data_IF_229647276424
#
_entry.id   IF_229647276424
#
_cell.length_a   1.000
_cell.length_b   1.000
_cell.length_c   1.000
_cell.angle_alpha   90.00
_cell.angle_beta   90.00
_cell.angle_gamma   90.00
#
_symmetry.space_group_name_H-M   'P 1'
#
loop_
_entity.id
_entity.type
_entity.pdbx_description
1 polymer ?
#
# COMPACT_ATOMS: atom_id res chain seq x y z
N UNK A 1 4.78 11.51 17.62
CA UNK A 1 3.35 10.84 16.72
C UNK A 1 3.55 9.46 16.45
N UNK A 2 2.61 8.27 16.70
CA UNK A 2 2.14 7.09 16.83
C UNK A 2 1.60 6.68 15.20
N UNK A 3 1.77 6.17 14.14
CA UNK A 3 1.48 6.15 13.18
C UNK A 3 1.66 4.41 12.64
N UNK A 4 0.26 4.30 12.97
CA UNK A 4 0.15 2.66 12.58
C UNK A 4 -0.14 2.57 10.68
N UNK A 5 0.22 1.80 10.14
CA UNK A 5 -0.02 1.54 8.57
C UNK A 5 -0.40 -0.12 8.14
N UNK A 6 -1.80 -0.06 7.89
CA UNK A 6 -2.32 -1.65 7.81
C UNK A 6 -1.98 -1.32 6.50
N UNK A 7 -1.38 -2.52 5.95
CA UNK A 7 -0.73 -2.95 3.78
C UNK A 7 0.28 -2.04 4.16
N UNK A 8 1.33 -2.47 5.13
CA UNK A 8 2.70 -1.42 5.40
C UNK A 8 3.35 -1.85 4.09
N UNK A 9 3.11 -3.27 3.30
CA UNK A 9 3.99 -3.74 2.40
C UNK A 9 3.85 -2.98 1.25
N UNK A 10 3.22 -1.95 0.90
CA UNK A 10 2.72 -1.88 -0.25
C UNK A 10 3.79 -0.62 -0.96
N UNK A 11 4.76 -0.81 -1.60
CA UNK A 11 5.92 -0.26 -2.10
C UNK A 11 5.50 1.08 -2.80
N UNK A 12 4.41 0.84 -3.71
CA UNK A 12 3.86 1.77 -4.22
C UNK A 12 3.59 3.56 -3.64
N UNK A 13 2.38 2.54 -2.41
CA UNK A 13 1.78 3.54 -1.68
C UNK A 13 2.66 4.24 -0.72
N UNK A 14 3.51 3.59 0.34
CA UNK A 14 4.47 4.03 0.90
C UNK A 14 5.14 4.64 0.81
N UNK A 15 6.05 4.82 -0.27
CA UNK A 15 6.81 5.90 -0.87
C UNK A 15 6.31 7.19 -1.19
N UNK A 16 5.20 7.46 -1.38
CA UNK A 16 4.67 8.33 -1.60
C UNK A 16 4.35 8.76 -0.46
N UNK A 17 2.83 8.68 0.11
CA UNK A 17 2.84 8.62 1.62
C UNK A 17 3.78 9.31 2.80
N UNK A 18 4.80 8.17 2.74
CA UNK A 18 5.88 8.32 4.17
C UNK A 18 6.63 9.23 3.11
N UNK A 19 6.90 9.64 2.41
CA UNK A 19 7.90 11.36 1.84
C UNK A 19 6.70 12.53 2.38
N UNK A 20 5.71 12.33 2.12
CA UNK A 20 4.57 13.83 2.83
C UNK A 20 4.90 13.54 4.23
N UNK A 21 4.72 12.69 4.56
CA UNK A 21 5.01 12.35 6.44
C UNK A 21 6.39 12.98 6.62
N UNK A 22 7.58 12.52 6.35
CA UNK A 22 8.84 12.76 6.17
C UNK A 22 8.88 14.18 5.72
N UNK A 23 8.11 15.08 5.43
CA UNK A 23 8.39 16.35 4.91
C UNK A 23 7.69 17.40 5.74
N UNK A 24 6.80 17.00 6.87
CA UNK A 24 6.43 17.69 8.36
C UNK A 24 7.41 18.24 8.39
N UNK A 25 7.78 19.06 8.87
CA UNK A 25 8.61 19.63 9.52
C UNK A 25 8.53 19.96 11.20
N UNK A 26 6.74 19.56 11.38
CA UNK A 26 6.76 20.15 12.68
C UNK A 26 6.47 19.13 13.51
N UNK A 27 6.71 17.73 12.75
CA UNK A 27 6.70 16.20 13.48
C UNK A 27 8.44 16.07 13.23
N UNK A 28 9.30 15.73 14.26
CA UNK A 28 10.58 15.34 14.03
C UNK A 28 10.97 13.76 14.79
N UNK A 29 9.66 13.00 14.98
CA UNK A 29 9.70 11.72 15.53
C UNK A 29 9.06 11.10 16.02
N UNK A 30 8.94 9.68 16.52
CA UNK A 30 7.69 8.80 17.33
C UNK A 30 8.05 7.53 16.75
N UNK A 31 6.71 6.87 16.27
CA UNK A 31 6.74 5.21 16.03
C UNK A 31 6.34 5.45 14.94
N UNK A 32 6.30 4.57 14.07
CA UNK A 32 5.53 4.01 12.90
C UNK A 32 5.74 2.46 12.98
N UNK A 33 5.02 2.00 12.98
CA UNK A 33 4.15 0.46 13.21
C UNK A 33 3.56 -0.02 12.00
N UNK A 34 4.34 -0.94 11.26
CA UNK A 34 4.29 -1.57 9.67
C UNK A 34 3.64 -2.80 10.27
N UNK A 35 2.38 -3.02 9.29
CA UNK A 35 1.41 -4.12 9.34
C UNK A 35 1.30 -5.10 8.44
N UNK A 36 1.53 -5.77 7.71
CA UNK A 36 1.37 -6.77 6.49
C UNK A 36 1.29 -7.96 6.67
N UNK A 37 1.13 -8.83 6.26
CA UNK A 37 0.99 -10.42 5.88
C UNK A 37 2.28 -11.12 5.07
N UNK A 38 2.53 -10.08 3.90
CA UNK A 38 3.92 -10.62 3.55
C UNK A 38 5.25 -9.91 4.25
N UNK A 39 6.16 -10.78 4.97
CA UNK A 39 6.91 -10.03 5.66
C UNK A 39 7.81 -9.35 4.78
N UNK A 40 8.61 -10.52 3.95
CA UNK A 40 9.56 -9.42 2.74
C UNK A 40 9.32 -8.22 2.04
N UNK A 41 7.74 -7.99 2.45
CA UNK A 41 7.42 -6.11 1.52
C UNK A 41 7.55 -5.73 2.53
N UNK A 42 6.86 -6.26 3.86
CA UNK A 42 6.65 -5.01 4.76
C UNK A 42 8.79 -4.55 5.61
N UNK A 43 9.50 -5.82 5.55
CA UNK A 43 10.86 -4.94 5.69
C UNK A 43 11.57 -4.90 4.96
N UNK A 44 11.33 -4.24 3.39
CA UNK A 44 11.63 -3.71 2.37
C UNK A 44 11.12 -2.37 2.84
N UNK A 45 9.88 -2.33 3.02
CA UNK A 45 9.55 -1.04 3.08
C UNK A 45 9.82 -0.15 4.59
N UNK A 46 10.29 -1.06 6.14
CA UNK A 46 11.15 -0.47 7.24
C UNK A 46 12.84 -0.16 6.82
N UNK A 47 13.08 -1.20 6.35
CA UNK A 47 14.34 -0.57 5.71
C UNK A 47 14.49 1.01 4.85
N UNK A 48 13.52 1.15 3.76
CA UNK A 48 13.34 2.46 3.07
C UNK A 48 13.36 3.53 4.13
N UNK A 49 11.92 3.67 4.85
CA UNK A 49 11.69 4.55 6.17
C UNK A 49 12.87 4.65 6.80
N UNK A 50 13.67 3.65 7.29
CA UNK A 50 15.37 3.49 8.00
C UNK A 50 16.13 4.86 6.82
N UNK A 51 16.08 4.69 6.02
CA UNK A 51 17.00 5.48 5.12
C UNK A 51 16.33 6.95 4.74
N UNK A 52 15.12 7.07 4.79
CA UNK A 52 14.34 8.57 5.19
C UNK A 52 14.91 9.07 6.66
N UNK A 53 14.98 8.18 7.83
CA UNK A 53 14.99 8.80 8.86
C UNK A 53 16.86 9.70 8.97
N UNK A 54 17.50 8.53 8.31
CA UNK A 54 18.80 8.90 7.70
C UNK A 54 18.94 10.57 6.93
N UNK A 55 18.26 10.86 5.72
CA UNK A 55 18.46 11.49 4.98
C UNK A 55 17.71 12.85 5.34
N UNK A 56 16.61 12.70 6.28
CA UNK A 56 15.96 13.67 6.85
C UNK A 56 16.09 14.14 7.86
N UNK A 57 16.99 13.37 8.93
CA UNK A 57 17.26 13.55 9.99
C UNK A 57 16.30 13.63 11.01
N UNK A 58 15.27 12.38 11.44
CA UNK A 58 14.07 12.58 11.88
C UNK A 58 14.26 11.35 12.54
N UNK A 59 13.66 11.29 14.07
CA UNK A 59 13.99 10.03 15.21
C UNK A 59 12.65 9.26 14.64
N UNK A 60 12.16 8.72 13.73
CA UNK A 60 11.09 7.74 13.81
C UNK A 60 11.53 6.25 13.81
N UNK A 61 10.92 5.46 15.49
CA UNK A 61 11.16 4.08 15.42
C UNK A 61 10.39 3.69 14.64
N UNK A 62 10.90 2.60 13.83
CA UNK A 62 10.32 1.98 13.09
C UNK A 62 10.19 0.35 13.43
N UNK A 63 8.37 -0.27 13.59
CA UNK A 63 8.88 -1.32 14.05
C UNK A 63 7.44 -2.58 13.21
N UNK A 64 7.61 -3.57 13.39
CA UNK A 64 7.20 -4.17 12.12
C UNK A 64 6.22 -5.57 13.21
N UNK A 65 5.23 -5.72 13.19
CA UNK A 65 4.16 -6.60 13.52
C UNK A 65 3.50 -7.55 12.65
N UNK A 66 3.47 -8.45 13.19
CA UNK A 66 1.79 -9.28 12.55
C UNK A 66 0.45 -9.31 13.48
N UNK A 67 1.22 -9.12 14.75
CA UNK A 67 -0.39 -8.39 15.53
C UNK A 67 -1.00 -7.40 15.41
N UNK A 68 -1.98 -6.95 14.48
CA UNK A 68 -2.87 -5.61 14.21
C UNK A 68 -3.33 -5.62 15.33
N UNK A 69 -4.25 -5.71 16.28
CA UNK A 69 -4.62 -5.38 17.60
C UNK A 69 -3.90 -4.83 18.33
N UNK A 70 -2.47 -5.14 18.44
CA UNK A 70 -1.42 -4.63 19.51
C UNK A 70 -0.86 -3.00 18.86
N UNK A 71 -0.89 -3.26 17.10
CA UNK A 71 -0.36 -2.29 16.79
C UNK A 71 -1.63 -1.19 16.86
N UNK A 72 -2.59 -1.44 16.62
CA UNK A 72 -3.37 -0.43 16.78
C UNK A 72 -3.71 0.12 18.17
N UNK A 73 -3.29 0.08 18.99
CA UNK A 73 -3.33 0.36 20.61
C UNK A 73 -2.42 1.45 20.63
N UNK A 74 -3.67 2.44 20.91
CA UNK A 74 -2.60 3.81 21.36
C UNK A 74 -2.54 4.27 20.34
N UNK A 75 -2.77 4.42 18.93
CA UNK A 75 -2.20 4.91 17.95
C UNK A 75 -3.13 6.31 17.17
N UNK A 76 -2.27 7.48 17.43
CA UNK A 76 -2.44 8.55 16.85
C UNK A 76 -3.05 8.71 15.85
N UNK A 77 -2.59 8.14 14.40
CA UNK A 77 -3.26 7.83 13.73
C UNK A 77 -3.25 6.45 12.62
N UNK A 78 -3.73 6.09 12.09
CA UNK A 78 -4.34 4.61 11.18
C UNK A 78 -4.13 5.02 9.75
N UNK A 79 -3.22 4.57 8.74
CA UNK A 79 -2.95 4.91 7.67
C UNK A 79 -3.39 3.51 7.15
N UNK A 80 -4.10 3.16 6.04
CA UNK A 80 -4.58 1.57 5.17
C UNK A 80 -4.25 1.64 3.74
N UNK A 81 -3.19 0.59 3.30
CA UNK A 81 -2.77 1.39 1.97
C UNK A 81 -2.79 -0.53 1.82
N UNK A 82 -3.41 -1.48 2.14
CA UNK A 82 -3.68 -2.72 2.06
C UNK A 82 -5.08 -2.80 0.65
N UNK A 83 -5.44 -4.12 -0.01
CA UNK A 83 -6.57 -4.25 -0.82
C UNK A 83 -6.22 -5.73 -0.31
N UNK A 84 -8.13 -6.27 0.33
CA UNK A 84 -7.91 -7.75 0.77
C UNK A 84 -8.37 -8.52 -0.66
N UNK A 85 -7.59 -9.95 -0.80
CA UNK A 85 -8.38 -10.82 -1.59
C UNK A 85 -6.70 -10.90 -2.63
N UNK A 86 -6.14 -10.16 -2.54
CA UNK A 86 -4.88 -10.05 -3.59
C UNK A 86 -5.58 -9.39 -5.08
N UNK A 87 -4.90 -9.74 -6.27
CA UNK A 87 -5.55 -9.72 -7.45
C UNK A 87 -6.26 -10.36 -8.00
N UNK A 88 -6.65 -11.75 -7.27
CA UNK A 88 -7.66 -12.82 -7.56
C UNK A 88 -9.01 -12.30 -8.05
N UNK A 89 -9.52 -11.33 -6.86
CA UNK A 89 -10.82 -10.85 -6.80
C UNK A 89 -11.24 -10.29 -8.10
N UNK A 90 -10.02 -9.23 -8.51
CA UNK A 90 -10.47 -8.23 -9.91
C UNK A 90 -10.19 -8.63 -10.73
N UNK A 91 -9.16 -9.85 -10.74
CA UNK A 91 -9.52 -11.00 -12.25
C UNK A 91 -10.71 -10.97 -12.49
N UNK A 92 -11.45 -11.68 -11.16
CA UNK A 92 -12.33 -12.42 -11.36
C UNK A 92 -14.15 -11.27 -12.21
N UNK A 93 -13.54 -10.00 -11.36
CA UNK A 93 -14.69 -9.40 -12.08
C UNK A 93 -13.97 -8.58 -13.37
N UNK A 94 -12.90 -9.25 -14.06
CA UNK A 94 -12.92 -8.58 -15.47
C UNK A 94 -13.20 -9.84 -16.32
N UNK A 95 -13.21 -11.47 -15.89
CA UNK A 95 -13.47 -12.47 -16.50
C UNK A 95 -14.44 -12.46 -16.89
N UNK A 96 -15.13 -12.90 -15.72
CA UNK A 96 -16.67 -13.18 -15.60
C UNK A 96 -17.57 -12.33 -16.67
N UNK A 97 -17.45 -11.05 -16.44
CA UNK A 97 -17.63 -10.15 -17.17
C UNK A 97 -17.48 -10.71 -18.62
N UNK A 98 -16.51 -10.43 -19.45
CA UNK A 98 -16.22 -10.80 -20.36
C UNK A 98 -16.83 -12.43 -21.06
N UNK A 99 -16.95 -13.42 -20.40
CA UNK A 99 -17.58 -14.22 -20.39
C UNK A 99 -18.36 -13.91 -21.70
N UNK A 100 -19.79 -13.36 -20.82
CA UNK A 100 -21.07 -12.58 -20.95
C UNK A 100 -21.16 -11.69 -21.90
N UNK A 101 -19.98 -11.47 -22.55
CA UNK A 101 -20.22 -10.06 -23.30
C UNK A 101 -19.87 -8.51 -23.12
N UNK A 102 -19.90 -8.81 -21.75
CA UNK A 102 -19.62 -7.45 -21.31
C UNK A 102 -18.29 -7.01 -21.04
N UNK A 103 -17.87 -6.31 -21.74
CA UNK A 103 -16.51 -5.47 -22.15
C UNK A 103 -15.94 -4.49 -20.99
N UNK A 104 -16.98 -3.73 -20.38
CA UNK A 104 -16.83 -2.82 -19.13
C UNK A 104 -17.45 -3.29 -18.20
N UNK A 105 -17.11 -4.48 -16.81
CA UNK A 105 -17.40 -4.37 -15.88
C UNK A 105 -17.74 -2.94 -15.01
N UNK A 106 -18.45 -3.00 -14.05
CA UNK A 106 -18.84 -1.79 -13.40
C UNK A 106 -17.51 -1.38 -12.56
N UNK A 107 -16.78 -1.65 -11.98
CA UNK A 107 -15.44 -1.68 -11.68
C UNK A 107 -14.48 -0.64 -12.97
N UNK A 108 -14.79 -1.00 -14.11
CA UNK A 108 -14.20 0.09 -14.84
C UNK A 108 -14.56 1.40 -15.47
N UNK A 109 -14.93 2.29 -14.67
CA UNK A 109 -15.20 3.46 -15.62
C UNK A 109 -14.25 4.55 -16.05
N UNK A 110 -12.65 4.05 -16.74
CA UNK A 110 -12.36 4.55 -17.48
C UNK A 110 -12.10 4.03 -19.23
N UNK A 111 -12.68 4.55 -20.06
CA UNK A 111 -12.55 3.73 -21.40
C UNK A 111 -10.48 3.79 -21.28
N UNK A 112 -9.98 4.70 -21.01
CA UNK A 112 -8.74 5.28 -21.42
C UNK A 112 -7.60 3.80 -20.97
N UNK A 113 -8.56 2.62 -20.02
CA UNK A 113 -7.73 1.73 -19.93
C UNK A 113 -7.82 0.93 -20.56
N UNK A 114 -9.02 0.64 -21.28
CA UNK A 114 -9.24 -0.17 -22.53
C UNK A 114 -8.69 -0.09 -23.65
N UNK A 115 -8.31 1.83 -24.10
CA UNK A 115 -6.98 1.90 -25.23
C UNK A 115 -5.99 1.33 -25.31
N UNK A 116 -5.82 1.11 -23.63
CA UNK A 116 -3.95 0.93 -23.49
C UNK A 116 -3.49 -0.75 -23.56
N UNK A 117 -3.71 -1.08 -25.15
CA UNK A 117 -3.01 -2.80 -24.84
C UNK A 117 -1.80 -3.10 -24.17
N UNK A 118 -1.20 -2.29 -24.07
CA UNK A 118 -0.03 -2.39 -23.18
C UNK A 118 0.32 -2.79 -21.30
N UNK A 119 -1.28 -2.26 -20.97
CA UNK A 119 -1.45 -2.40 -19.25
C UNK A 119 -2.62 -3.56 -19.56
N UNK A 120 -3.12 -3.90 -20.72
CA UNK A 120 -3.86 -5.52 -20.06
C UNK A 120 -3.14 -6.47 -20.69
N UNK A 121 -2.03 -6.11 -21.00
CA UNK A 121 -0.73 -7.39 -21.20
C UNK A 121 -0.16 -8.03 -20.13
N UNK A 122 0.06 -7.08 -19.42
CA UNK A 122 0.26 -7.04 -17.45
C UNK A 122 -0.78 -8.09 -17.03
N UNK A 123 -1.90 -8.50 -17.77
CA UNK A 123 -3.08 -9.10 -16.55
C UNK A 123 -3.31 -10.29 -17.46
N UNK A 124 -2.58 -10.81 -18.50
CA UNK A 124 -2.78 -11.83 -19.72
C UNK A 124 -3.95 -11.82 -20.08
N UNK A 125 -4.94 -10.44 -20.03
CA UNK A 125 -6.15 -10.36 -20.77
C UNK A 125 -6.33 -10.56 -22.56
N UNK A 126 -5.28 -10.21 -23.03
CA UNK A 126 -4.92 -10.36 -24.49
C UNK A 126 -4.02 -10.82 -25.00
#
# INVERSE_FOLDING_TARGET
MLLTVIGGGSSQWMKSLMRDVYLLDEIDGGEIRLVDPKRENVEAEARMLETFNQVRKKGYVISVTDDRKEALKNADFVMTTFSPGSMDPFYHDLEIPIKYGFRIPVLMTDERLLANRTRLSQFNIV
#
